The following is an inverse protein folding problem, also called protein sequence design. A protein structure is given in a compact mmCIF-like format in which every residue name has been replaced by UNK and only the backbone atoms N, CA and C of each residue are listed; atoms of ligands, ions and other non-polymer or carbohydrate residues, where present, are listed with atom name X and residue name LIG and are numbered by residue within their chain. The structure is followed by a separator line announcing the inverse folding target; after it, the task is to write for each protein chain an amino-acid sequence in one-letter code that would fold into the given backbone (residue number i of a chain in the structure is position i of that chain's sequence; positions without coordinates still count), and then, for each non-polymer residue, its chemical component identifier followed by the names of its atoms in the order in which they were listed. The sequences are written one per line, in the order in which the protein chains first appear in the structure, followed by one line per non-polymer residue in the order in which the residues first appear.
data_IF_807283614075
#
_entry.id   IF_807283614075
#
_cell.length_a   1.000
_cell.length_b   1.000
_cell.length_c   1.000
_cell.angle_alpha   90.00
_cell.angle_beta   90.00
_cell.angle_gamma   90.00
#
_symmetry.space_group_name_H-M   'P 1'
#
loop_
_entity.id
_entity.type
_entity.pdbx_description
1 polymer ?
#
# COMPACT_ATOMS: atom_id res chain seq x y z
N UNK A 1 -3.20 17.22 -15.38
CA UNK A 1 -2.93 16.44 -14.54
C UNK A 1 -3.58 14.67 -14.60
N UNK A 2 -2.32 13.99 -14.04
CA UNK A 2 -3.02 12.16 -13.76
C UNK A 2 -2.46 11.90 -12.00
N UNK A 3 -3.68 11.77 -11.73
CA UNK A 3 -3.71 11.27 -10.04
C UNK A 3 -3.14 10.61 -9.71
N UNK A 4 -3.13 10.23 -8.43
CA UNK A 4 -2.56 9.00 -7.77
C UNK A 4 -3.81 7.73 -8.00
N UNK A 5 -4.88 8.34 -7.63
CA UNK A 5 -6.04 7.36 -7.37
C UNK A 5 -6.64 6.95 -8.44
N UNK A 6 -5.97 6.30 -9.36
CA UNK A 6 -6.62 5.85 -10.59
C UNK A 6 -8.19 5.45 -10.71
N UNK A 7 -9.15 4.94 -9.40
CA UNK A 7 -10.10 4.72 -9.90
C UNK A 7 -11.07 6.12 -9.31
N UNK A 8 -10.31 6.84 -9.14
CA UNK A 8 -11.20 8.38 -8.44
C UNK A 8 -11.36 9.22 -9.64
N UNK A 9 -10.59 9.18 -10.56
CA UNK A 9 -10.55 9.88 -11.65
C UNK A 9 -11.21 9.32 -12.86
N UNK A 10 -11.76 7.97 -13.05
CA UNK A 10 -12.41 7.44 -13.86
C UNK A 10 -13.66 7.63 -13.46
N UNK A 11 -14.56 7.12 -14.42
CA UNK A 11 -16.26 7.58 -14.05
C UNK A 11 -16.80 5.44 -14.36
N UNK A 12 -16.95 4.72 -13.48
CA UNK A 12 -17.53 3.56 -13.40
C UNK A 12 -18.55 3.38 -14.34
N UNK A 13 -18.82 2.31 -15.25
CA UNK A 13 -20.00 1.96 -16.27
C UNK A 13 -19.80 2.83 -17.28
N UNK A 14 -19.06 3.63 -17.24
CA UNK A 14 -18.82 4.28 -18.70
C UNK A 14 -18.03 3.27 -19.52
N UNK A 15 -17.59 3.46 -20.61
CA UNK A 15 -16.61 2.66 -21.68
C UNK A 15 -15.63 3.66 -21.94
N UNK A 16 -14.14 2.94 -22.45
CA UNK A 16 -13.41 3.57 -22.08
C UNK A 16 -12.98 4.81 -23.29
N UNK A 17 -13.74 4.57 -24.59
CA UNK A 17 -13.60 5.81 -24.94
C UNK A 17 -14.39 7.08 -24.46
N UNK A 18 -15.70 6.98 -23.87
CA UNK A 18 -16.62 7.89 -22.68
C UNK A 18 -15.87 8.47 -22.06
N UNK A 19 -14.26 7.52 -21.27
CA UNK A 19 -13.56 8.31 -19.81
C UNK A 19 -12.22 9.27 -20.43
N UNK A 20 -11.60 8.54 -21.84
CA UNK A 20 -10.83 9.42 -22.28
C UNK A 20 -10.93 10.72 -22.82
N UNK A 21 -12.96 11.07 -23.70
CA UNK A 21 -13.33 12.09 -23.85
C UNK A 21 -14.00 12.68 -22.85
N UNK A 22 -13.99 12.20 -21.81
CA UNK A 22 -15.02 13.02 -20.51
C UNK A 22 -14.61 14.49 -20.59
N UNK A 23 -13.73 15.07 -20.60
CA UNK A 23 -13.74 16.70 -20.46
C UNK A 23 -14.22 17.22 -21.84
N UNK A 24 -13.99 16.77 -23.17
CA UNK A 24 -14.71 17.11 -24.29
C UNK A 24 -16.10 16.66 -24.27
N UNK A 25 -16.57 15.92 -23.54
CA UNK A 25 -18.19 15.30 -23.94
C UNK A 25 -19.01 17.02 -22.82
N UNK A 26 -18.33 17.50 -22.03
CA UNK A 26 -18.50 18.30 -21.29
C UNK A 26 -18.60 20.06 -22.35
N UNK A 27 -18.17 19.56 -23.28
CA UNK A 27 -18.20 21.34 -23.81
C UNK A 27 -19.61 21.81 -24.51
N UNK A 28 -20.08 22.91 -24.33
CA UNK A 28 -21.36 23.48 -24.40
C UNK A 28 -21.47 22.98 -25.99
N UNK A 29 -22.46 23.30 -26.86
CA UNK A 29 -22.66 23.37 -28.39
C UNK A 29 -22.41 21.95 -29.23
N UNK A 30 -21.49 20.95 -28.74
CA UNK A 30 -20.93 19.70 -29.20
C UNK A 30 -22.03 18.91 -29.57
N UNK A 31 -22.50 18.99 -30.64
CA UNK A 31 -23.00 17.64 -31.58
C UNK A 31 -22.22 15.84 -31.70
N UNK A 32 -22.76 15.47 -30.32
CA UNK A 32 -21.78 13.94 -30.71
C UNK A 32 -22.36 12.73 -31.39
N UNK A 33 -21.24 12.63 -32.03
CA UNK A 33 -20.92 11.71 -32.92
C UNK A 33 -20.44 10.36 -32.57
N UNK A 34 -20.45 9.12 -32.03
CA UNK A 34 -20.10 7.90 -31.11
C UNK A 34 -18.62 7.67 -31.89
N UNK A 35 -19.36 8.02 -32.99
CA UNK A 35 -17.83 7.26 -34.29
C UNK A 35 -16.92 7.95 -34.10
N UNK A 36 -17.03 9.62 -33.85
CA UNK A 36 -16.43 10.15 -33.77
C UNK A 36 -15.49 10.73 -32.22
N UNK A 37 -16.21 9.95 -31.47
CA UNK A 37 -15.24 10.15 -30.05
C UNK A 37 -14.94 8.76 -30.21
N UNK A 38 -14.78 7.41 -30.32
CA UNK A 38 -13.92 6.35 -30.25
C UNK A 38 -13.12 6.62 -31.13
N UNK A 39 -13.09 7.11 -32.18
CA UNK A 39 -12.09 7.77 -33.35
C UNK A 39 -11.08 8.30 -32.43
N UNK A 40 -11.79 9.32 -31.87
CA UNK A 40 -10.78 10.32 -31.18
C UNK A 40 -9.64 9.50 -29.73
N UNK A 41 -10.67 8.38 -29.57
CA UNK A 41 -10.27 7.72 -28.38
C UNK A 41 -9.28 6.60 -28.71
N UNK A 42 -9.46 6.24 -29.89
CA UNK A 42 -8.19 5.39 -30.65
C UNK A 42 -6.99 6.17 -30.76
N UNK A 43 -6.89 7.76 -31.35
CA UNK A 43 -5.86 8.21 -31.51
C UNK A 43 -5.20 8.52 -30.53
N UNK A 44 -5.96 8.94 -29.44
CA UNK A 44 -5.02 9.41 -28.14
C UNK A 44 -4.48 7.88 -27.65
N UNK A 45 -4.91 6.21 -27.43
CA UNK A 45 -4.31 6.10 -27.09
C UNK A 45 -3.04 5.19 -27.91
N UNK A 46 -3.28 5.10 -29.50
CA UNK A 46 -2.57 5.09 -30.53
C UNK A 46 -0.97 6.37 -30.26
N UNK A 47 -1.16 7.24 -29.23
CA UNK A 47 0.14 7.78 -28.90
C UNK A 47 0.81 7.27 -27.86
N UNK A 48 0.10 6.64 -27.27
CA UNK A 48 0.95 5.81 -26.49
C UNK A 48 1.42 4.27 -26.24
N UNK A 49 1.21 3.31 -27.82
CA UNK A 49 1.10 2.36 -28.38
C UNK A 49 0.49 1.15 -27.64
N UNK A 50 -0.77 1.67 -27.19
CA UNK A 50 -1.80 0.90 -26.48
C UNK A 50 -2.79 0.41 -27.17
N UNK A 51 -2.85 -0.69 -27.57
CA UNK A 51 -4.35 -1.58 -28.53
C UNK A 51 -5.73 -2.39 -27.30
N UNK A 52 -6.34 -0.81 -27.05
CA UNK A 52 -7.52 -1.27 -26.04
C UNK A 52 -8.67 -0.82 -27.19
N UNK A 53 -9.87 -1.94 -26.78
CA UNK A 53 -11.04 -1.84 -27.69
C UNK A 53 -12.03 -0.96 -27.01
N UNK A 54 -11.95 0.47 -26.88
CA UNK A 54 -12.38 1.83 -26.86
C UNK A 54 -14.01 1.41 -26.49
N UNK A 55 -14.48 0.41 -26.87
CA UNK A 55 -15.90 0.14 -26.41
C UNK A 55 -16.01 -0.67 -25.14
N UNK A 56 -14.86 -1.23 -24.60
CA UNK A 56 -14.93 -2.07 -23.31
C UNK A 56 -15.21 -1.43 -21.99
N UNK A 57 -16.26 -1.59 -20.89
CA UNK A 57 -16.16 -0.82 -19.64
C UNK A 57 -14.93 -0.78 -19.18
N UNK A 58 -14.79 0.51 -18.15
CA UNK A 58 -13.79 0.95 -17.75
C UNK A 58 -13.60 0.07 -16.41
N UNK A 59 -15.33 -0.43 -16.10
CA UNK A 59 -14.99 -1.80 -15.22
C UNK A 59 -14.00 -3.03 -14.96
N UNK A 60 -14.10 -3.27 -16.23
CA UNK A 60 -13.43 -4.63 -16.91
C UNK A 60 -12.09 -4.50 -17.07
N UNK A 61 -11.23 -2.84 -16.91
CA UNK A 61 -9.96 -2.60 -17.70
C UNK A 61 -8.84 -3.06 -15.84
N UNK A 62 -7.77 -3.44 -16.28
CA UNK A 62 -6.83 -4.15 -14.77
C UNK A 62 -6.39 -2.29 -14.54
N UNK A 63 -6.11 -2.69 -13.68
CA UNK A 63 -5.13 -1.23 -13.06
C UNK A 63 -3.93 -0.51 -13.72
N UNK A 64 -3.25 -1.16 -14.58
CA UNK A 64 -2.10 -0.78 -15.76
C UNK A 64 -3.22 -0.30 -16.86
N UNK A 65 -4.04 -0.88 -17.13
CA UNK A 65 -5.16 -0.48 -18.20
C UNK A 65 -5.65 1.28 -17.50
N UNK A 66 -6.10 0.86 -17.02
CA UNK A 66 -7.09 2.18 -16.03
C UNK A 66 -6.18 3.54 -16.06
N UNK A 67 -4.68 3.27 -15.81
CA UNK A 67 -3.42 4.22 -15.99
C UNK A 67 -2.86 4.79 -16.99
N UNK A 68 -2.95 3.68 -18.63
CA UNK A 68 -3.06 4.48 -19.75
C UNK A 68 -4.00 4.87 -20.34
N UNK A 69 -5.43 4.48 -19.55
CA UNK A 69 -6.79 5.41 -20.00
C UNK A 69 -6.22 6.92 -20.01
N UNK A 70 -6.03 7.37 -18.30
CA UNK A 70 -6.01 8.52 -17.95
C UNK A 70 -4.77 8.94 -18.21
N UNK A 71 -4.01 8.59 -19.15
CA UNK A 71 -2.36 9.19 -19.76
C UNK A 71 -2.95 9.71 -21.35
N UNK A 72 -3.70 9.12 -21.82
CA UNK A 72 -4.75 8.67 -23.06
C UNK A 72 -5.75 9.98 -22.63
N UNK A 73 -6.19 10.21 -21.83
CA UNK A 73 -7.43 11.51 -21.58
C UNK A 73 -6.48 12.53 -21.42
N UNK A 74 -5.41 12.84 -20.97
CA UNK A 74 -4.49 13.77 -20.86
C UNK A 74 -3.70 14.23 -21.84
N UNK A 75 -3.71 13.14 -22.75
CA UNK A 75 -2.96 13.55 -24.11
C UNK A 75 -4.38 14.30 -25.05
N UNK A 76 -5.35 13.84 -24.95
CA UNK A 76 -6.43 14.17 -25.92
C UNK A 76 -6.52 15.88 -25.89
N UNK A 77 -6.27 16.53 -24.88
CA UNK A 77 -6.25 17.72 -24.85
C UNK A 77 -4.98 18.72 -25.41
N UNK A 78 -4.04 17.62 -26.07
CA UNK A 78 -3.04 18.79 -26.68
C UNK A 78 -2.29 19.25 -25.51
N UNK A 79 -1.88 18.65 -24.56
CA UNK A 79 -1.35 19.72 -23.25
C UNK A 79 0.31 19.79 -23.91
N UNK A 80 0.56 21.04 -23.36
CA UNK A 80 2.14 21.49 -23.06
C UNK A 80 2.60 20.72 -22.20
N UNK A 81 2.17 20.57 -21.07
CA UNK A 81 2.84 20.83 -19.66
C UNK A 81 1.79 19.00 -19.17
N UNK A 82 2.28 17.96 -18.95
CA UNK A 82 1.87 17.06 -18.24
C UNK A 82 2.22 17.07 -16.53
N UNK A 83 1.48 16.61 -16.02
CA UNK A 83 2.02 16.72 -14.49
C UNK A 83 1.59 14.82 -14.24
N UNK A 84 2.55 13.81 -13.80
CA UNK A 84 2.49 12.49 -13.35
C UNK A 84 2.62 12.52 -11.57
N UNK A 85 1.41 12.48 -11.08
CA UNK A 85 1.56 12.25 -9.48
C UNK A 85 1.66 10.35 -9.36
N UNK A 86 2.67 10.29 -9.18
CA UNK A 86 3.34 8.41 -8.83
C UNK A 86 2.64 7.61 -9.62
N UNK A 87 2.75 7.48 -11.33
CA UNK A 87 2.14 7.12 -11.82
C UNK A 87 2.61 5.32 -12.20
N UNK A 88 3.93 5.36 -11.26
CA UNK A 88 4.20 4.23 -10.98
C UNK A 88 3.32 3.27 -10.74
N UNK A 89 3.14 3.43 -9.41
CA UNK A 89 2.90 2.94 -8.36
C UNK A 89 1.98 1.59 -8.25
N UNK A 90 1.25 1.84 -8.91
CA UNK A 90 0.49 0.44 -9.73
C UNK A 90 0.53 -0.22 -10.42
N UNK A 91 2.15 -0.26 -10.68
CA UNK A 91 2.81 -0.99 -12.17
C UNK A 91 3.62 -1.90 -11.74
N UNK A 92 4.26 -2.78 -12.58
CA UNK A 92 5.00 -3.66 -12.55
C UNK A 92 6.25 -2.88 -12.99
N UNK A 93 7.36 -3.16 -13.06
CA UNK A 93 8.46 -3.13 -13.75
C UNK A 93 8.53 -2.96 -15.05
N UNK A 94 8.07 -3.95 -15.96
CA UNK A 94 7.69 -3.94 -17.14
C UNK A 94 6.47 -2.80 -17.69
N UNK A 95 5.66 -2.90 -16.94
CA UNK A 95 4.62 -1.75 -17.30
C UNK A 95 5.49 -0.14 -17.13
N UNK A 96 5.78 0.04 -15.90
CA UNK A 96 7.00 1.22 -15.64
C UNK A 96 7.99 1.36 -16.50
N UNK A 97 8.33 0.84 -17.43
CA UNK A 97 9.46 1.30 -18.40
C UNK A 97 8.61 1.55 -19.66
N UNK A 98 7.47 0.51 -20.09
CA UNK A 98 6.47 1.11 -20.99
C UNK A 98 6.59 2.60 -21.03
N UNK A 99 5.97 3.02 -19.25
CA UNK A 99 5.37 4.07 -19.37
C UNK A 99 6.87 5.22 -19.47
N UNK A 100 7.86 5.13 -19.58
CA UNK A 100 8.97 5.65 -19.16
C UNK A 100 9.40 5.86 -20.57
N UNK A 101 9.40 5.15 -21.73
CA UNK A 101 9.09 5.02 -23.51
C UNK A 101 8.37 6.20 -23.32
N UNK A 102 7.19 5.98 -23.27
CA UNK A 102 6.02 7.14 -23.21
C UNK A 102 6.47 8.21 -23.21
N UNK A 103 6.90 8.72 -21.73
CA UNK A 103 7.39 10.17 -21.03
C UNK A 103 8.14 10.36 -21.84
N UNK A 104 9.75 10.06 -21.83
CA UNK A 104 10.64 10.35 -23.31
C UNK A 104 10.38 10.14 -24.09
N UNK A 105 9.00 10.41 -25.13
CA UNK A 105 8.24 10.42 -26.26
C UNK A 105 7.72 11.99 -26.30
N UNK A 106 6.96 11.95 -25.33
CA UNK A 106 6.46 13.01 -24.72
C UNK A 106 7.32 14.39 -24.61
N UNK A 107 8.67 14.21 -23.94
CA UNK A 107 9.51 14.95 -23.75
C UNK A 107 10.29 15.29 -25.21
N UNK A 108 10.39 14.37 -26.34
CA UNK A 108 11.27 14.42 -27.52
C UNK A 108 9.69 15.35 -28.50
N UNK A 109 8.94 15.20 -28.26
CA UNK A 109 7.65 16.40 -28.59
C UNK A 109 7.46 17.52 -28.27
N UNK A 110 8.99 17.95 -26.89
CA UNK A 110 8.32 19.45 -26.28
C UNK A 110 7.34 19.61 -25.74
N UNK A 111 6.84 18.36 -25.01
CA UNK A 111 5.96 18.47 -23.87
C UNK A 111 6.87 18.81 -22.58
N UNK A 112 6.43 19.52 -21.34
CA UNK A 112 7.04 19.59 -20.16
C UNK A 112 6.45 18.59 -19.57
N UNK A 113 7.27 17.60 -18.68
CA UNK A 113 6.70 16.62 -17.69
C UNK A 113 7.31 16.65 -16.66
N UNK A 114 6.39 17.17 -15.22
CA UNK A 114 6.57 17.05 -14.02
C UNK A 114 6.46 15.83 -13.38
N UNK A 115 7.52 15.04 -12.82
CA UNK A 115 6.89 14.00 -12.27
C UNK A 115 7.53 13.59 -11.07
N UNK A 116 6.33 13.12 -10.48
CA UNK A 116 6.54 13.14 -8.89
C UNK A 116 6.44 11.53 -8.03
N UNK A 117 7.54 11.28 -7.83
CA UNK A 117 7.84 10.01 -7.42
C UNK A 117 8.79 9.97 -6.06
N UNK A 118 8.76 8.99 -5.52
CA UNK A 118 9.34 8.66 -3.85
C UNK A 118 10.58 7.75 -4.45
N UNK A 119 10.51 6.85 -5.37
CA UNK A 119 11.27 5.79 -6.30
C UNK A 119 12.21 6.41 -7.07
N UNK A 120 13.78 6.92 -6.25
CA UNK A 120 14.58 7.49 -6.69
C UNK A 120 15.30 6.79 -7.90
N UNK A 121 15.52 5.67 -8.33
CA UNK A 121 15.68 5.01 -9.37
C UNK A 121 14.64 5.07 -11.08
N UNK A 122 13.44 5.33 -10.97
CA UNK A 122 12.54 6.11 -11.59
C UNK A 122 12.97 7.17 -11.96
N UNK A 123 13.05 8.54 -11.02
CA UNK A 123 13.67 9.90 -11.10
C UNK A 123 14.97 9.88 -11.91
N UNK A 124 15.49 9.16 -12.06
CA UNK A 124 17.14 8.77 -12.53
C UNK A 124 16.47 8.26 -14.00
N UNK A 125 16.23 7.48 -14.19
CA UNK A 125 15.94 6.91 -15.50
C UNK A 125 15.17 8.09 -16.51
N UNK A 126 14.52 8.88 -15.42
CA UNK A 126 13.66 9.79 -16.75
C UNK A 126 13.85 11.21 -16.61
N UNK A 127 14.47 11.76 -15.53
CA UNK A 127 14.06 13.16 -15.34
C UNK A 127 15.77 13.54 -15.39
N UNK A 128 15.62 15.28 -16.21
CA UNK A 128 16.55 16.00 -16.15
C UNK A 128 16.87 16.41 -15.02
N UNK A 129 16.11 17.44 -14.15
CA UNK A 129 16.14 17.95 -13.09
C UNK A 129 15.71 17.18 -12.29
N UNK A 130 16.03 17.65 -10.70
CA UNK A 130 15.54 17.05 -9.78
C UNK A 130 15.33 18.35 -8.86
N UNK A 131 13.93 18.26 -8.24
CA UNK A 131 13.25 18.98 -7.22
C UNK A 131 12.99 18.17 -5.66
N UNK A 132 13.44 18.68 -4.51
CA UNK A 132 13.20 17.95 -3.50
C UNK A 132 12.05 18.63 -2.68
N UNK A 133 11.16 18.07 -2.01
CA UNK A 133 9.82 19.23 -1.17
C UNK A 133 10.11 17.94 -0.02
N UNK A 134 10.13 18.44 0.92
CA UNK A 134 10.18 18.64 2.51
C UNK A 134 9.46 18.96 3.13
N UNK A 135 7.63 18.67 3.89
CA UNK A 135 7.18 19.34 4.47
C UNK A 135 6.54 20.37 4.15
N UNK A 136 6.21 20.71 2.47
CA UNK A 136 6.19 21.64 2.44
C UNK A 136 7.02 22.93 1.53
N UNK A 137 8.23 22.12 1.56
CA UNK A 137 9.21 23.21 2.09
C UNK A 137 9.99 22.77 0.93
N UNK A 138 11.20 23.54 -0.28
CA UNK A 138 11.90 23.60 -1.42
C UNK A 138 13.54 23.24 -0.64
N UNK A 139 13.66 22.03 -0.69
CA UNK A 139 15.22 22.02 0.04
C UNK A 139 16.34 21.65 -0.93
N UNK A 140 16.26 21.09 -1.91
CA UNK A 140 16.98 21.14 -3.10
C UNK A 140 16.75 21.45 -4.80
N UNK A 141 16.98 22.09 -5.19
CA UNK A 141 16.24 22.31 -7.34
C UNK A 141 17.52 22.03 -7.82
N UNK A 142 18.09 21.38 -9.20
CA UNK A 142 18.82 21.20 -9.64
C UNK A 142 19.50 20.26 -10.52
N UNK A 143 20.19 20.25 -11.29
CA UNK A 143 20.25 18.90 -12.58
C UNK A 143 20.36 17.79 -11.88
N UNK A 144 19.66 16.41 -12.18
CA UNK A 144 19.70 15.41 -11.69
C UNK A 144 21.16 14.92 -11.20
N UNK A 145 22.01 14.68 -12.48
CA UNK A 145 23.29 14.26 -12.43
C UNK A 145 24.35 14.01 -10.82
N UNK A 146 23.96 15.17 -10.32
CA UNK A 146 25.43 15.25 -9.28
C UNK A 146 25.02 14.49 -8.00
N UNK A 147 23.64 14.12 -7.46
CA UNK A 147 23.52 13.31 -6.46
C UNK A 147 23.28 11.74 -6.65
N UNK A 148 23.72 11.67 -5.62
CA UNK A 148 23.63 10.38 -5.43
C UNK A 148 22.26 9.78 -4.80
N UNK A 149 21.92 8.57 -5.21
CA UNK A 149 20.40 7.97 -4.74
C UNK A 149 20.24 8.53 -3.04
N UNK A 150 21.56 7.86 -2.51
CA UNK A 150 21.43 8.15 -0.93
C UNK A 150 21.52 9.63 -0.55
N UNK A 151 21.88 10.55 -1.36
CA UNK A 151 22.19 11.74 -0.67
C UNK A 151 20.46 12.57 -1.22
N UNK A 152 19.70 12.07 -2.17
CA UNK A 152 18.29 12.22 -2.29
C UNK A 152 18.01 11.87 -1.58
N UNK A 153 17.64 10.67 -1.34
CA UNK A 153 16.90 10.07 0.03
C UNK A 153 17.39 10.76 1.46
N UNK A 154 18.69 10.98 1.82
CA UNK A 154 18.45 12.29 3.05
C UNK A 154 18.03 13.45 2.66
N UNK A 155 17.93 14.42 2.25
CA UNK A 155 17.27 14.96 1.49
C UNK A 155 15.85 15.36 2.13
N UNK A 156 15.15 13.91 1.37
CA UNK A 156 13.79 14.36 1.63
C UNK A 156 13.47 13.50 2.84
N UNK A 157 14.44 12.88 3.59
CA UNK A 157 14.07 12.27 4.98
C UNK A 157 14.53 13.76 5.92
N UNK A 158 15.93 13.94 5.69
CA UNK A 158 16.00 15.05 6.83
C UNK A 158 17.17 14.45 7.74
N UNK A 159 17.67 13.63 7.82
CA UNK A 159 18.60 12.86 8.36
C UNK A 159 19.24 11.67 7.51
N UNK A 160 20.30 10.78 8.31
CA UNK A 160 21.11 10.02 7.35
C UNK A 160 20.20 8.83 7.27
N UNK A 161 20.83 8.29 6.05
CA UNK A 161 20.30 6.90 5.52
C UNK A 161 20.25 5.83 6.63
N UNK A 162 21.27 5.67 7.45
CA UNK A 162 21.35 4.89 8.21
C UNK A 162 20.59 4.77 9.53
N UNK A 163 19.73 5.52 9.43
CA UNK A 163 18.59 6.16 10.48
C UNK A 163 17.29 5.16 10.33
N UNK A 164 17.22 4.59 8.94
CA UNK A 164 15.65 4.37 7.69
C UNK A 164 15.15 2.96 8.74
N UNK A 165 16.43 2.11 9.18
CA UNK A 165 15.68 0.91 9.81
C UNK A 165 16.13 0.84 11.22
N UNK A 166 15.66 0.31 11.95
CA UNK A 166 15.59 0.10 13.11
C UNK A 166 16.77 -0.50 13.70
N UNK A 167 17.82 -0.06 14.68
CA UNK A 167 19.19 -1.35 15.19
C UNK A 167 19.12 -2.64 15.19
N UNK A 168 19.63 -3.20 15.38
CA UNK A 168 19.31 -4.64 15.34
C UNK A 168 18.74 -5.16 16.64
N UNK A 169 17.84 -6.16 16.67
CA UNK A 169 17.36 -6.45 17.91
C UNK A 169 18.50 -7.55 18.24
N UNK A 170 18.17 -7.63 20.07
CA UNK A 170 18.77 -9.07 20.45
C UNK A 170 18.51 -10.31 20.00
N UNK A 171 18.90 -11.13 20.06
CA UNK A 171 17.86 -12.57 19.95
C UNK A 171 16.73 -12.67 20.23
N UNK A 172 15.85 -12.89 19.29
CA UNK A 172 14.53 -13.39 20.37
C UNK A 172 14.48 -14.59 20.68
N UNK A 173 13.84 -14.91 21.26
CA UNK A 173 13.48 -16.14 22.42
C UNK A 173 12.74 -17.36 21.87
N UNK A 174 13.35 -18.48 22.42
CA UNK A 174 12.63 -19.89 21.96
C UNK A 174 10.87 -20.10 22.07
N UNK A 175 10.51 -19.13 22.89
CA UNK A 175 9.11 -19.71 22.42
C UNK A 175 8.29 -19.16 21.19
N UNK A 176 7.54 -20.32 21.00
CA UNK A 176 7.11 -20.17 19.69
C UNK A 176 5.48 -19.62 19.67
N UNK A 177 4.88 -18.67 18.64
CA UNK A 177 3.92 -18.00 19.45
C UNK A 177 2.75 -18.35 18.26
N UNK A 178 3.39 -18.86 16.99
CA UNK A 178 2.48 -19.53 16.30
C UNK A 178 3.48 -20.66 14.99
N UNK A 179 2.58 -21.81 14.88
CA UNK A 179 3.69 -22.54 14.24
C UNK A 179 2.14 -23.39 13.35
N UNK A 180 2.27 -23.44 11.98
CA UNK A 180 1.70 -24.31 10.65
C UNK A 180 2.05 -24.81 10.16
N UNK A 181 1.73 -26.36 9.65
CA UNK A 181 2.36 -27.20 9.35
C UNK A 181 1.51 -27.60 8.25
N UNK A 182 1.69 -27.54 6.51
CA UNK A 182 0.82 -28.02 5.51
C UNK A 182 -0.49 -27.29 5.47
N UNK A 183 0.04 -25.76 5.56
CA UNK A 183 -1.48 -25.11 4.89
C UNK A 183 -1.38 -25.03 3.03
N UNK A 184 -2.78 -25.13 3.12
CA UNK A 184 -3.27 -25.35 1.50
C UNK A 184 -4.44 -24.41 1.70
N UNK A 185 -4.74 -24.12 0.33
CA UNK A 185 -5.65 -22.98 -0.07
C UNK A 185 -6.50 -23.89 -1.23
N UNK A 186 -7.06 -23.64 -1.93
CA UNK A 186 -8.02 -23.83 -2.90
C UNK A 186 -7.78 -23.40 -3.96
N UNK A 187 -6.56 -21.89 -3.92
CA UNK A 187 -6.53 -21.32 -5.27
C UNK A 187 -4.85 -21.32 -5.83
N UNK A 188 -3.95 -20.99 -4.74
CA UNK A 188 -2.55 -20.99 -5.01
C UNK A 188 -1.65 -21.50 -4.01
N UNK A 189 -1.76 -21.89 -2.22
CA UNK A 189 -1.05 -22.13 -1.43
C UNK A 189 -0.74 -23.55 -1.57
N UNK A 190 0.18 -24.47 -1.67
CA UNK A 190 0.87 -24.95 -1.27
C UNK A 190 1.81 -25.82 -0.14
N UNK A 191 1.53 -26.45 0.78
CA UNK A 191 2.04 -27.26 1.88
C UNK A 191 2.75 -26.25 2.31
N UNK A 192 2.48 -25.07 3.02
CA UNK A 192 3.17 -24.03 3.43
C UNK A 192 3.20 -24.31 4.67
N UNK A 193 4.70 -24.50 5.40
CA UNK A 193 4.99 -24.71 6.83
C UNK A 193 5.92 -23.76 7.24
N UNK A 194 5.57 -22.98 8.35
CA UNK A 194 6.12 -22.03 9.03
C UNK A 194 5.78 -21.78 10.80
N UNK A 195 7.13 -20.99 11.18
CA UNK A 195 7.57 -20.87 12.77
C UNK A 195 7.57 -19.59 13.01
N UNK A 196 7.08 -18.80 13.73
CA UNK A 196 7.41 -17.85 14.13
C UNK A 196 7.27 -17.28 15.93
N UNK A 197 8.38 -16.96 16.42
CA UNK A 197 9.09 -17.05 17.69
C UNK A 197 8.38 -15.30 18.04
N UNK A 198 8.29 -15.67 19.78
CA UNK A 198 7.98 -14.60 20.12
C UNK A 198 9.17 -13.07 20.49
N UNK A 199 8.95 -12.19 19.75
CA UNK A 199 10.05 -10.96 19.43
C UNK A 199 10.46 -10.91 18.62
N UNK A 200 10.16 -12.16 17.28
CA UNK A 200 10.61 -12.11 15.84
C UNK A 200 10.12 -11.56 14.61
N UNK A 201 10.85 -10.94 14.51
CA UNK A 201 10.03 -10.65 12.46
C UNK A 201 10.41 -11.21 11.19
N UNK A 202 9.50 -12.35 11.40
CA UNK A 202 9.19 -13.47 10.08
C UNK A 202 9.18 -12.57 8.87
N UNK A 203 9.79 -11.99 8.08
CA UNK A 203 9.91 -11.42 6.45
C UNK A 203 9.25 -13.13 5.71
N UNK A 204 7.98 -12.22 4.63
CA UNK A 204 7.94 -13.14 3.66
C UNK A 204 8.46 -12.35 2.50
N UNK A 205 9.18 -12.94 1.61
CA UNK A 205 9.57 -12.67 0.28
C UNK A 205 8.72 -13.21 -0.43
N UNK A 206 8.46 -12.09 -1.86
CA UNK A 206 7.82 -13.02 -3.10
C UNK A 206 7.80 -11.81 -4.09
N UNK A 207 7.55 -12.69 -5.66
CA UNK A 207 6.98 -11.54 -6.35
C UNK A 207 5.55 -11.22 -6.54
N UNK A 208 5.27 -10.42 -7.27
CA UNK A 208 3.99 -10.35 -7.43
C UNK A 208 2.92 -11.10 -7.83
N UNK A 209 1.61 -11.58 -7.08
CA UNK A 209 1.29 -13.18 -7.35
C UNK A 209 1.75 -14.44 -6.73
N UNK A 210 2.97 -14.22 -5.78
CA UNK A 210 3.31 -15.49 -5.61
C UNK A 210 2.47 -16.03 -4.03
N UNK A 211 1.62 -15.29 -4.02
CA UNK A 211 0.83 -15.64 -3.32
C UNK A 211 1.20 -15.07 -1.27
N UNK A 212 1.44 -14.02 -1.07
CA UNK A 212 1.80 -13.40 -0.22
C UNK A 212 0.42 -12.93 0.77
N UNK A 213 -0.50 -12.50 -0.60
CA UNK A 213 -1.46 -11.70 0.25
C UNK A 213 -2.84 -13.33 0.79
N UNK A 214 -2.86 -13.85 -0.12
CA UNK A 214 -2.86 -15.27 -0.14
C UNK A 214 -3.34 -16.20 1.42
N UNK A 215 -1.43 -15.75 1.74
CA UNK A 215 -1.13 -16.66 3.05
C UNK A 215 -1.44 -15.62 4.06
N UNK A 216 -0.90 -14.43 3.88
CA UNK A 216 -1.97 -13.58 5.32
C UNK A 216 -3.00 -13.60 5.48
N UNK A 217 -3.71 -13.50 4.54
CA UNK A 217 -5.60 -14.15 4.34
C UNK A 217 -5.97 -15.34 4.79
N UNK A 218 -5.27 -16.28 4.78
CA UNK A 218 -4.86 -17.89 4.82
C UNK A 218 -5.16 -18.03 6.76
N UNK A 219 -3.72 -17.46 7.09
CA UNK A 219 -3.17 -17.54 8.68
C UNK A 219 -4.27 -17.11 9.13
N UNK A 220 -4.90 -15.89 8.70
CA UNK A 220 -6.19 -15.07 9.61
C UNK A 220 -7.27 -15.41 9.52
N UNK A 221 -7.69 -16.40 8.26
CA UNK A 221 -8.61 -17.27 8.46
C UNK A 221 -9.78 -16.05 7.53
N UNK A 222 -9.25 -14.82 7.02
CA UNK A 222 -9.99 -14.42 5.97
C UNK A 222 -10.52 -15.07 4.49
N UNK A 223 -9.46 -16.10 4.20
CA UNK A 223 -9.59 -17.27 3.23
C UNK A 223 -9.72 -18.45 3.83
N UNK A 224 -10.46 -19.27 2.55
CA UNK A 224 -10.60 -20.78 3.31
C UNK A 224 -9.42 -21.60 2.89
N UNK A 225 -9.09 -22.00 4.39
CA UNK A 225 -7.83 -22.91 3.82
C UNK A 225 -8.02 -23.70 5.20
N UNK A 226 -6.75 -25.06 4.76
CA UNK A 226 -6.85 -26.23 5.77
C UNK A 226 -5.04 -26.36 6.20
N UNK A 227 -4.87 -27.10 7.39
CA UNK A 227 -4.00 -26.53 8.06
C UNK A 227 -3.74 -28.05 8.59
N UNK A 228 -2.71 -28.52 8.06
CA UNK A 228 -2.37 -30.49 8.61
C UNK A 228 -2.38 -30.30 10.46
N UNK A 229 -1.09 -29.40 10.63
CA UNK A 229 -1.49 -29.26 11.86
C UNK A 229 -1.25 -27.17 12.38
N UNK A 230 -2.09 -26.91 13.78
CA UNK A 230 -1.97 -25.41 13.61
C UNK A 230 -1.59 -25.44 15.16
N UNK A 231 -0.82 -24.49 15.41
CA UNK A 231 -0.99 -24.03 16.95
C UNK A 231 -0.52 -22.63 16.98
N UNK A 232 -1.48 -22.24 18.13
CA UNK A 232 -1.13 -20.31 18.24
C UNK A 232 -1.23 -20.05 19.56
N UNK A 233 -0.25 -19.53 20.21
CA UNK A 233 -0.36 -19.21 21.94
C UNK A 233 -0.13 -20.39 22.83
N UNK A 234 0.44 -21.47 22.18
CA UNK A 234 0.67 -22.91 22.47
C UNK A 234 -0.97 -23.86 23.05
N UNK A 235 -1.25 -23.32 22.01
CA UNK A 235 -2.98 -23.92 22.22
C UNK A 235 -2.89 -24.23 20.38
N UNK A 236 -3.51 -25.61 19.91
CA UNK A 236 -4.46 -26.04 19.01
C UNK A 236 -5.47 -25.54 18.20
N UNK A 237 -4.60 -24.63 16.97
CA UNK A 237 -5.25 -23.50 16.45
C UNK A 237 -5.39 -23.78 14.55
N UNK A 238 -6.57 -23.66 14.32
CA UNK A 238 -6.71 -23.77 13.02
C UNK A 238 -7.71 -22.70 12.67
N UNK A 239 -6.82 -21.64 11.23
CA UNK A 239 -7.61 -20.33 10.85
C UNK A 239 -9.10 -20.92 10.17
N UNK A 240 -10.25 -20.17 10.98
CA UNK A 240 -11.84 -21.05 10.30
C UNK A 240 -12.37 -19.45 10.29
N UNK A 241 -12.12 -18.30 10.66
CA UNK A 241 -12.54 -17.24 10.63
C UNK A 241 -11.93 -16.02 11.19
N UNK A 242 -12.09 -14.63 10.48
CA UNK A 242 -11.23 -13.72 11.74
C UNK A 242 -11.61 -13.34 13.16
N UNK A 243 -12.92 -13.47 13.23
CA UNK A 243 -13.00 -13.43 15.04
C UNK A 243 -12.77 -14.57 15.63
N UNK A 244 -12.56 -15.82 14.91
CA UNK A 244 -11.31 -16.87 15.85
C UNK A 244 -10.57 -16.28 16.40
N UNK A 245 -9.61 -15.89 15.05
CA UNK A 245 -8.15 -15.51 15.08
C UNK A 245 -8.30 -14.19 15.91
N UNK A 246 -8.68 -13.54 15.83
CA UNK A 246 -8.72 -12.12 16.88
C UNK A 246 -8.61 -12.20 18.10
N UNK A 247 -10.16 -13.11 18.62
CA UNK A 247 -9.85 -13.80 20.14
C UNK A 247 -8.76 -14.70 20.62
N UNK A 248 -7.90 -14.99 19.57
CA UNK A 248 -6.78 -15.79 19.63
C UNK A 248 -5.54 -15.00 19.97
N UNK A 249 -5.52 -14.41 19.92
CA UNK A 249 -4.38 -13.13 19.97
C UNK A 249 -3.74 -12.56 18.36
N UNK A 250 -4.29 -13.10 17.19
CA UNK A 250 -3.76 -13.02 16.02
C UNK A 250 -4.77 -11.45 15.57
N UNK A 251 -3.19 -10.58 14.80
CA UNK A 251 -4.19 -9.68 13.74
C UNK A 251 -3.68 -9.30 12.55
N UNK A 252 -4.28 -8.54 11.41
CA UNK A 252 -3.92 -8.68 10.32
C UNK A 252 -4.34 -7.02 9.86
N UNK A 253 -2.88 -6.73 9.40
CA UNK A 253 -2.56 -5.28 8.67
C UNK A 253 -2.78 -5.48 7.10
N UNK A 254 -3.96 -5.37 6.35
CA UNK A 254 -3.79 -5.55 5.14
C UNK A 254 -3.22 -4.65 4.17
N UNK A 255 -3.07 -5.26 2.72
CA UNK A 255 -2.53 -4.27 1.90
C UNK A 255 -3.47 -3.19 1.35
N UNK A 256 -4.81 -3.48 0.80
CA UNK A 256 -6.01 -2.63 0.41
C UNK A 256 -6.20 -2.40 1.91
N UNK A 257 -5.38 -1.09 2.60
CA UNK A 257 -6.10 -0.06 3.89
C UNK A 257 -7.16 -0.18 3.70
N UNK A 258 -8.05 0.82 2.70
CA UNK A 258 -9.17 1.38 2.45
C UNK A 258 -10.33 1.00 2.33
N UNK A 259 -9.81 -0.39 1.88
CA UNK A 259 -11.24 -1.48 1.58
C UNK A 259 -11.19 -2.55 2.39
N UNK A 260 -10.07 -3.15 3.10
CA UNK A 260 -10.01 -3.94 4.38
C UNK A 260 -10.02 -3.79 5.56
N UNK A 261 -8.79 -2.54 5.44
CA UNK A 261 -8.23 -2.29 7.19
C UNK A 261 -8.63 -1.43 7.77
N UNK A 262 -9.56 -0.22 6.94
CA UNK A 262 -9.96 0.91 7.90
C UNK A 262 -11.04 1.24 7.27
N UNK A 263 -12.02 2.21 8.06
CA UNK A 263 -13.44 2.60 7.70
C UNK A 263 -12.98 4.46 6.99
N UNK A 264 -12.90 4.16 6.03
CA UNK A 264 -12.44 5.75 5.75
C UNK A 264 -13.04 6.61 5.52
N UNK A 265 -14.28 6.94 6.09
CA UNK A 265 -15.37 8.05 6.33
C UNK A 265 -15.60 8.27 7.69
N UNK A 266 -15.22 7.22 8.92
CA UNK A 266 -15.29 7.10 10.02
C UNK A 266 -14.64 7.83 10.71
N UNK A 267 -14.47 8.69 11.43
CA UNK A 267 -13.50 9.00 12.92
C UNK A 267 -12.25 8.13 13.37
N UNK A 268 -10.86 8.68 13.64
CA UNK A 268 -9.52 8.34 14.32
C UNK A 268 -10.55 7.38 15.29
N UNK A 269 -11.32 7.32 16.29
CA UNK A 269 -11.55 6.93 17.26
C UNK A 269 -12.39 6.12 16.95
N UNK A 270 -13.24 5.88 16.29
CA UNK A 270 -14.10 4.67 15.72
C UNK A 270 -13.01 3.28 15.00
N UNK A 271 -12.46 3.85 14.19
CA UNK A 271 -11.29 3.05 13.55
C UNK A 271 -10.54 2.44 14.89
N UNK A 272 -10.06 2.71 15.50
CA UNK A 272 -9.37 2.43 16.83
C UNK A 272 -10.37 1.36 17.94
N UNK A 273 -11.09 2.05 17.79
CA UNK A 273 -12.49 0.60 18.43
C UNK A 273 -12.52 -0.05 18.09
N UNK A 274 -12.59 -0.09 16.78
CA UNK A 274 -13.46 -1.35 15.95
C UNK A 274 -12.97 -2.91 16.80
N UNK A 275 -11.77 -3.21 16.63
CA UNK A 275 -11.18 -3.86 16.95
C UNK A 275 -10.68 -4.67 18.60
N UNK A 276 -10.99 -4.19 19.31
CA UNK A 276 -11.22 -3.95 20.52
C UNK A 276 -12.16 -4.43 21.28
N UNK A 277 -11.97 -5.69 21.41
CA UNK A 277 -12.46 -7.15 21.93
C UNK A 277 -13.40 -6.13 23.08
N UNK A 278 -14.40 -6.16 22.77
CA UNK A 278 -15.75 -5.43 23.68
C UNK A 278 -15.32 -4.90 24.86
N UNK A 279 -13.97 -4.27 25.02
CA UNK A 279 -13.12 -3.75 26.08
C UNK A 279 -13.88 -1.93 26.03
N UNK A 280 -14.65 -1.57 25.29
CA UNK A 280 -15.64 -0.45 25.39
C UNK A 280 -17.25 -0.31 25.46
N UNK A 281 -17.23 -1.67 25.45
CA UNK A 281 -18.63 -1.99 25.45
C UNK A 281 -18.91 -2.37 27.28
N UNK A 282 -19.84 -2.12 27.50
CA UNK A 282 -20.51 -2.56 29.08
C UNK A 282 -21.69 -2.95 28.89
N UNK A 283 -22.80 -3.89 29.20
CA UNK A 283 -23.92 -3.94 28.90
C UNK A 283 -24.58 -3.22 27.77
N UNK A 284 -23.54 -3.75 26.46
CA UNK A 284 -24.23 -3.85 25.39
C UNK A 284 -24.37 -2.22 24.98
N UNK A 285 -23.77 -1.12 25.91
CA UNK A 285 -23.51 0.40 25.86
C UNK A 285 -22.02 0.29 25.87
N UNK A 286 -21.43 1.24 24.27
CA UNK A 286 -20.14 1.96 23.51
C UNK A 286 -19.68 2.79 24.71
N UNK A 287 -18.96 2.58 24.95
CA UNK A 287 -18.00 3.79 26.14
C UNK A 287 -17.35 4.51 25.14
N UNK A 288 -17.75 5.75 24.31
CA UNK A 288 -17.83 6.84 23.91
C UNK A 288 -16.07 7.80 24.51
N UNK A 289 -16.23 7.69 25.80
CA UNK A 289 -15.19 8.63 26.68
C UNK A 289 -14.20 7.78 26.68
N UNK A 290 -14.30 6.40 26.62
CA UNK A 290 -13.33 5.29 26.92
C UNK A 290 -12.71 5.52 25.92
N UNK A 291 -13.32 5.40 24.61
CA UNK A 291 -13.09 4.94 23.54
C UNK A 291 -11.69 5.80 22.76
N UNK A 292 -12.34 7.40 23.34
CA UNK A 292 -12.15 8.95 22.74
C UNK A 292 -10.86 8.77 23.74
N UNK A 293 -10.54 8.41 25.03
CA UNK A 293 -9.57 8.54 25.69
C UNK A 293 -7.73 7.94 25.16
N UNK A 294 -8.78 6.43 24.79
CA UNK A 294 -7.95 4.97 24.46
C UNK A 294 -6.96 5.83 23.01
N UNK A 295 -7.49 6.67 22.05
CA UNK A 295 -7.61 7.10 20.63
C UNK A 295 -6.57 8.11 20.91
N UNK A 296 -6.77 9.20 22.02
CA UNK A 296 -5.55 10.32 22.22
C UNK A 296 -3.91 9.51 22.51
N UNK A 297 -4.08 8.36 23.28
CA UNK A 297 -3.11 7.59 23.71
C UNK A 297 -2.55 7.45 22.50
N UNK A 298 -3.55 6.63 21.91
CA UNK A 298 -2.76 5.98 20.70
C UNK A 298 -2.20 6.66 19.60
N UNK A 299 -2.79 7.74 19.25
CA UNK A 299 -2.51 9.17 18.55
C UNK A 299 -1.16 9.82 18.81
N UNK A 300 -1.28 9.64 20.14
CA UNK A 300 0.29 10.03 20.70
C UNK A 300 1.07 8.99 21.12
N UNK A 301 1.02 7.76 21.04
CA UNK A 301 2.01 6.37 20.99
C UNK A 301 2.39 6.44 19.69
N UNK A 302 1.53 6.66 18.51
CA UNK A 302 2.39 6.43 16.58
C UNK A 302 2.81 7.56 16.54
N UNK A 303 2.92 8.75 16.94
CA UNK A 303 3.13 10.04 16.27
C UNK A 303 1.96 10.08 15.07
N UNK A 304 0.46 10.05 15.09
CA UNK A 304 -0.47 10.08 14.23
C UNK A 304 -0.68 11.76 14.06
N UNK A 305 -0.77 12.55 12.90
CA UNK A 305 -0.57 13.73 12.31
C UNK A 305 -1.86 14.00 12.83
N UNK A 306 -2.61 14.30 13.55
CA UNK A 306 -4.00 14.58 13.38
C UNK A 306 -4.66 15.73 14.42
N UNK A 307 -5.49 16.40 14.02
CA UNK A 307 -6.39 17.38 15.07
C UNK A 307 -6.78 16.79 16.06
N UNK A 308 -7.33 15.55 16.49
CA UNK A 308 -7.53 14.59 17.55
C UNK A 308 -8.68 13.79 17.32
N UNK A 309 -9.09 12.81 18.00
CA UNK A 309 -9.74 11.17 17.57
C UNK A 309 -10.62 11.71 16.68
N UNK A 310 -11.61 12.82 16.71
CA UNK A 310 -12.63 13.32 15.95
C UNK A 310 -12.37 13.50 14.59
N UNK A 311 -10.91 13.68 14.19
CA UNK A 311 -11.36 13.79 12.76
C UNK A 311 -11.08 12.57 11.57
N UNK A 312 -11.92 12.66 10.71
CA UNK A 312 -12.02 11.80 9.62
C UNK A 312 -10.72 11.17 9.38
N UNK A 313 -10.61 9.56 9.01
CA UNK A 313 -9.61 9.25 8.02
C UNK A 313 -8.96 9.96 6.61
N UNK A 314 -10.30 10.13 6.06
CA UNK A 314 -9.92 10.63 4.57
C UNK A 314 -8.87 11.86 4.68
N UNK A 315 -8.88 12.74 5.55
CA UNK A 315 -8.59 14.03 5.49
C UNK A 315 -6.90 13.44 6.12
N UNK A 316 -6.29 12.33 6.72
CA UNK A 316 -4.88 12.13 6.84
C UNK A 316 -4.50 11.37 5.99
N UNK A 317 -3.15 11.61 5.75
CA UNK A 317 -1.93 11.14 4.84
C UNK A 317 -2.13 9.70 4.58
N UNK A 318 -1.35 9.11 3.79
CA UNK A 318 -1.30 7.41 3.83
C UNK A 318 -0.88 6.80 4.59
N UNK A 319 0.57 7.77 5.51
CA UNK A 319 1.44 7.29 6.19
C UNK A 319 0.62 7.37 7.97
N UNK A 320 -0.20 8.23 8.27
CA UNK A 320 -1.51 8.39 9.19
C UNK A 320 -2.55 7.24 9.24
N UNK A 321 -2.83 6.91 7.78
CA UNK A 321 -3.99 6.34 7.72
C UNK A 321 -3.42 4.75 8.27
N UNK A 322 -1.64 4.51 7.79
CA UNK A 322 -1.60 3.09 7.77
C UNK A 322 -1.00 2.74 9.61
N UNK A 323 -0.95 4.01 10.20
CA UNK A 323 -0.68 3.93 11.84
C UNK A 323 -1.70 3.98 12.27
N UNK A 324 -3.55 4.58 12.14
CA UNK A 324 -4.11 3.83 12.57
C UNK A 324 -4.55 2.86 12.28
N UNK A 325 -4.60 2.02 11.09
CA UNK A 325 -4.73 0.72 10.71
C UNK A 325 -4.12 -0.57 11.79
N UNK A 326 -2.63 0.23 12.01
CA UNK A 326 -1.86 -0.54 13.39
C UNK A 326 -2.34 -0.13 14.26
N UNK A 327 -2.67 0.99 14.68
CA UNK A 327 -3.16 1.33 16.14
C UNK A 327 -3.95 0.45 16.89
N UNK A 328 -5.39 0.20 15.83
CA UNK A 328 -6.36 -0.76 16.16
C UNK A 328 -6.31 -1.95 16.88
N UNK A 329 -5.00 -2.50 16.50
CA UNK A 329 -4.81 -3.87 17.61
C UNK A 329 -3.66 -3.84 18.74
N UNK A 330 -3.62 -2.23 19.33
CA UNK A 330 -2.59 -2.37 19.91
C UNK A 330 -3.81 -2.13 21.39
N UNK A 331 -4.62 -2.35 21.68
CA UNK A 331 -5.27 -2.45 22.64
C UNK A 331 -5.87 -3.92 22.76
N UNK A 332 -5.99 -5.04 22.08
CA UNK A 332 -6.46 -6.06 22.11
C UNK A 332 -4.80 -7.51 22.59
N UNK A 333 -5.17 -8.39 23.02
CA UNK A 333 -4.13 -8.93 23.24
C UNK A 333 -3.46 -9.94 22.64
N UNK A 334 -3.16 -8.92 20.86
CA UNK A 334 -3.39 -9.46 19.73
C UNK A 334 -1.04 -9.84 20.05
N UNK A 335 -0.93 -11.40 20.03
CA UNK A 335 0.43 -11.55 20.70
C UNK A 335 1.15 -11.59 18.96
N UNK A 336 0.76 -11.93 17.91
CA UNK A 336 0.77 -12.21 16.69
C UNK A 336 0.13 -10.96 15.55
N UNK A 337 0.82 -10.55 15.03
CA UNK A 337 0.58 -9.54 14.13
C UNK A 337 1.10 -9.87 12.31
N UNK A 338 0.35 -9.76 11.52
CA UNK A 338 0.46 -9.90 10.13
C UNK A 338 0.45 -8.56 9.63
N UNK A 339 1.33 -7.80 8.82
CA UNK A 339 1.30 -7.02 8.35
C UNK A 339 2.15 -7.55 6.78
N UNK A 340 0.59 -7.13 5.41
CA UNK A 340 0.91 -7.48 4.22
C UNK A 340 0.93 -6.02 3.54
N UNK A 341 1.92 -5.81 3.08
CA UNK A 341 2.84 -4.79 2.22
C UNK A 341 2.30 -3.33 2.92
N UNK A 342 2.56 -3.53 4.10
CA UNK A 342 2.05 -2.03 5.23
C UNK A 342 2.80 -0.63 4.68
N UNK A 343 3.81 -0.64 4.02
CA UNK A 343 4.33 0.17 3.42
C UNK A 343 4.16 0.84 1.65
N UNK A 344 2.96 0.24 1.33
CA UNK A 344 2.56 0.48 -0.07
C UNK A 344 1.66 1.42 -0.11
N UNK A 345 2.30 2.48 -0.80
CA UNK A 345 2.13 3.54 -1.15
C UNK A 345 2.27 4.70 0.08
N UNK A 346 3.43 4.70 0.55
CA UNK A 346 3.47 5.62 1.94
C UNK A 346 4.80 5.96 1.95
N UNK A 347 4.88 7.57 1.96
CA UNK A 347 5.78 8.66 1.94
C UNK A 347 7.58 7.46 2.45
N UNK A 348 8.84 8.29 2.06
CA UNK A 348 9.63 7.55 2.88
C UNK A 348 10.04 7.80 4.00
N UNK A 349 9.35 8.93 4.46
CA UNK A 349 9.53 9.25 5.98
C UNK A 349 8.75 8.33 6.92
N UNK A 350 7.37 8.33 6.20
CA UNK A 350 6.13 7.54 7.04
C UNK A 350 6.82 6.21 7.35
N UNK A 351 7.35 5.49 5.57
CA UNK A 351 8.07 3.63 5.68
C UNK A 351 9.25 3.78 7.28
N UNK A 352 9.47 5.12 7.38
CA UNK A 352 10.80 5.19 8.31
C UNK A 352 9.95 4.49 9.83
N UNK A 353 9.29 5.72 10.38
CA UNK A 353 8.39 5.49 11.52
C UNK A 353 7.70 4.18 11.50
N UNK A 354 6.68 3.54 10.42
CA UNK A 354 6.79 2.28 10.32
C UNK A 354 7.70 1.00 10.95
N UNK A 355 8.95 1.16 10.15
CA UNK A 355 9.64 0.10 10.81
C UNK A 355 10.08 0.37 12.12
N UNK A 356 10.33 1.45 13.14
CA UNK A 356 10.51 2.09 14.06
C UNK A 356 9.28 1.27 15.33
N UNK A 357 8.26 1.16 14.62
CA UNK A 357 6.69 0.81 15.50
C UNK A 357 6.90 -0.34 15.42
N UNK A 358 7.03 -1.49 13.93
CA UNK A 358 6.86 -3.00 13.84
C UNK A 358 8.28 -3.64 14.77
N UNK A 359 9.39 -2.50 14.55
CA UNK A 359 10.57 -3.09 15.69
C UNK A 359 10.02 -3.10 17.17
N UNK A 360 9.50 -1.73 16.79
CA UNK A 360 9.06 -1.68 19.26
C UNK A 360 8.10 -2.91 19.13
N UNK A 361 6.83 -3.34 18.69
CA UNK A 361 6.33 -4.00 18.71
C UNK A 361 6.75 -5.97 19.07
N UNK A 362 7.54 -5.75 18.43
CA UNK A 362 8.66 -6.99 18.58
C UNK A 362 9.49 -7.08 19.71
N UNK A 363 10.40 -6.12 19.83
CA UNK A 363 10.89 -5.46 21.27
C UNK A 363 9.93 -5.96 22.51
N UNK A 364 8.61 -5.59 21.89
CA UNK A 364 7.47 -5.86 23.05
C UNK A 364 7.02 -7.13 23.51
N UNK A 365 8.10 -8.44 22.76
CA UNK A 365 7.83 -9.97 22.30
C UNK A 365 6.59 -10.15 21.64
N UNK A 366 6.00 -9.13 20.49
CA UNK A 366 5.05 -9.43 19.75
C UNK A 366 5.69 -10.49 18.66
N UNK A 367 5.28 -11.26 18.43
CA UNK A 367 5.39 -12.15 16.86
C UNK A 367 4.83 -11.54 15.81
N UNK A 368 5.89 -10.49 14.50
CA UNK A 368 5.31 -10.31 13.68
C UNK A 368 5.82 -11.39 12.38
N UNK A 369 4.58 -11.10 11.72
CA UNK A 369 5.37 -11.78 9.95
C UNK A 369 4.62 -10.22 9.32
N UNK A 370 6.17 -9.93 8.35
CA UNK A 370 5.88 -9.27 7.53
C UNK A 370 5.98 -9.28 5.98
N UNK A 371 5.13 -9.29 5.31
CA UNK A 371 5.06 -9.32 3.83
C UNK A 371 5.33 -8.58 3.13
N UNK A 372 6.33 -8.65 2.50
CA UNK A 372 6.71 -7.02 1.47
C UNK A 372 7.74 -7.72 -0.21
N UNK A 373 6.92 -7.21 -1.03
CA UNK A 373 7.66 -7.33 -2.30
C UNK A 373 9.03 -6.52 -2.24
N UNK A 374 9.48 -5.20 -1.46
CA UNK A 374 10.58 -4.66 -1.20
C UNK A 374 11.71 -5.23 -0.89
N UNK A 375 12.59 -5.80 -1.37
CA UNK A 375 13.50 -6.67 -0.70
C UNK A 375 13.77 -6.09 0.45
N UNK A 376 14.98 -4.52 0.09
CA UNK A 376 15.13 -3.74 1.01
C UNK A 376 14.90 -3.80 2.50
N UNK A 377 13.20 -3.43 2.41
CA UNK A 377 13.05 -3.69 3.84
C UNK A 377 12.76 -4.71 4.67
N UNK A 378 13.14 -6.18 3.98
CA UNK A 378 12.92 -7.81 4.69
C UNK A 378 14.52 -7.52 5.29
N UNK A 379 15.14 -7.26 4.43
CA UNK A 379 17.06 -7.37 4.78
C UNK A 379 17.33 -6.33 6.04
N UNK A 380 16.39 -5.55 5.93
CA UNK A 380 16.28 -4.31 6.91
C UNK A 380 15.68 -4.39 8.25
N UNK A 381 14.63 -5.14 8.14
CA UNK A 381 13.70 -5.10 9.19
C UNK A 381 13.75 -6.53 9.99
N UNK A 382 13.77 -7.45 8.82
CA UNK A 382 13.32 -9.20 9.34
C UNK A 382 14.60 -9.10 10.42
N UNK A 383 14.65 -10.38 11.13
CA UNK A 383 15.01 -11.54 11.57
C UNK A 383 15.72 -12.73 10.58
N UNK A 384 14.43 -13.13 10.04
CA UNK A 384 14.26 -14.45 9.08
C UNK A 384 13.64 -14.30 7.98
N UNK A 385 14.36 -14.64 6.81
CA UNK A 385 13.33 -14.56 5.49
C UNK A 385 12.81 -15.88 5.11
N UNK A 386 11.62 -15.71 4.64
CA UNK A 386 11.22 -17.38 3.75
C UNK A 386 10.83 -16.42 2.48
N UNK A 387 10.56 -16.95 1.39
CA UNK A 387 10.62 -16.95 0.07
C UNK A 387 9.60 -17.75 -0.82
N UNK A 388 8.75 -17.02 -0.84
CA UNK A 388 7.38 -17.54 -1.22
C UNK A 388 7.34 -17.43 -2.87
N UNK A 389 7.17 -18.80 -3.59
CA UNK A 389 7.03 -18.64 -5.25
C UNK A 389 6.21 -19.87 -5.47
N UNK A 390 5.27 -19.31 -6.08
CA UNK A 390 4.25 -20.37 -6.77
C UNK A 390 3.74 -20.90 -5.42
N UNK A 391 3.03 -20.37 -4.53
CA UNK A 391 2.13 -20.04 -3.32
C UNK A 391 3.03 -21.74 -2.52
N UNK A 392 4.45 -21.53 -2.44
CA UNK A 392 5.58 -22.34 -1.57
C UNK A 392 6.42 -21.68 -1.03
N UNK A 393 6.42 -22.21 -0.20
CA UNK A 393 8.27 -21.74 0.57
C UNK A 393 9.09 -22.38 -0.04
N UNK A 394 10.28 -21.65 -0.58
CA UNK A 394 11.42 -22.24 -1.46
C UNK A 394 12.94 -21.60 -0.26
#
# INVERSE_FOLDING_TARGET
LVQQEVDVALVPGLSIAENIMLDRLAEPGMTFRWSRVRQLAREALAQLDVALDVRRSIDSCTLAEKQQILLARALSHHCRFLILDEPTAPLDQHESERLFAVVRRLQHQGIGVVFISHRIHELKAICDTLTVLRDGRLIESGPMGPLSGEQIVEKMLGHELSDIFPPPRPPHGEEVLLQVDGLHDEALLQDISLRLRKGEILGIAGLAGAGKTELCKALFGASKSRVQRGELNGQPWRPRDPADSVGRGLALVPEERRKEGIFIEEPIAMNLAVSADNSFSRWSLFGHRQAWRWSEEVIARLGVRATGPGQTLRRLSGGNQQKVAIGKWLRGDANVLIFDEPTKGVDVKAKTDLFMLIDGLAREGKGVIYASGEFAELVGLCDRICVLWDGRIV
#
